data_IF_285402491639
#
_entry.id   IF_285402491639
#
_cell.length_a   1.000
_cell.length_b   1.000
_cell.length_c   1.000
_cell.angle_alpha   90.00
_cell.angle_beta   90.00
_cell.angle_gamma   90.00
#
_symmetry.space_group_name_H-M   'P 1'
#
loop_
_entity.id
_entity.type
_entity.pdbx_description
1 polymer ?
#
# COMPACT_ATOMS: atom_id res chain seq x y z
N UNK A 1 4.39 -8.17 -5.90
CA UNK A 1 2.92 -8.17 -5.10
C UNK A 1 2.28 -8.47 -5.76
N UNK A 2 1.51 -7.85 -6.72
CA UNK A 2 0.24 -7.74 -7.63
C UNK A 2 0.42 -8.90 -8.60
N UNK A 3 1.44 -9.35 -8.93
CA UNK A 3 1.49 -10.73 -10.49
C UNK A 3 1.57 -11.86 -9.03
N UNK A 4 2.13 -11.77 -7.77
CA UNK A 4 1.89 -12.82 -6.53
C UNK A 4 0.12 -12.71 -6.34
N UNK A 5 -0.43 -11.50 -5.85
CA UNK A 5 -2.11 -11.47 -5.45
C UNK A 5 -3.39 -12.14 -6.75
N UNK A 6 -2.72 -11.24 -8.38
CA UNK A 6 -3.51 -12.00 -9.43
C UNK A 6 -3.57 -13.60 -9.46
N UNK A 7 -2.10 -14.07 -9.20
CA UNK A 7 -2.52 -15.61 -8.76
C UNK A 7 -3.29 -16.66 -8.10
N UNK A 8 -3.84 -16.06 -6.94
CA UNK A 8 -5.08 -16.13 -5.85
C UNK A 8 -6.26 -15.60 -6.58
N UNK A 9 -6.27 -14.60 -7.53
CA UNK A 9 -7.78 -14.20 -7.93
C UNK A 9 -7.85 -15.28 -8.88
N UNK A 10 -7.08 -15.44 -9.93
CA UNK A 10 -6.98 -16.04 -11.20
C UNK A 10 -7.44 -17.45 -10.06
N UNK A 11 -7.40 -18.32 -9.02
CA UNK A 11 -7.68 -19.53 -8.72
C UNK A 11 -9.01 -19.28 -7.98
N UNK A 12 -9.29 -18.30 -7.44
CA UNK A 12 -10.86 -18.08 -6.70
C UNK A 12 -11.80 -18.02 -8.01
N UNK A 13 -11.44 -17.01 -8.84
CA UNK A 13 -12.23 -16.96 -10.34
C UNK A 13 -12.39 -18.28 -10.56
N UNK A 14 -11.49 -19.26 -10.62
CA UNK A 14 -12.07 -20.49 -11.31
C UNK A 14 -12.46 -21.91 -10.59
N UNK A 15 -12.87 -21.42 -9.11
CA UNK A 15 -13.09 -21.96 -8.10
C UNK A 15 -14.68 -21.54 -7.73
N UNK A 16 -14.99 -20.55 -8.77
CA UNK A 16 -16.44 -19.53 -8.62
C UNK A 16 -16.48 -19.18 -10.01
N UNK A 17 -16.64 -20.40 -10.64
CA UNK A 17 -17.37 -20.03 -12.26
C UNK A 17 -18.88 -19.46 -12.36
N UNK A 18 -19.24 -19.10 -11.49
CA UNK A 18 -20.75 -18.39 -11.87
C UNK A 18 -20.37 -16.62 -11.09
N UNK A 19 -19.27 -16.42 -11.21
CA UNK A 19 -18.34 -15.21 -10.89
C UNK A 19 -17.39 -14.46 -11.98
N UNK A 20 -17.89 -13.61 -12.45
CA UNK A 20 -16.89 -13.35 -13.06
C UNK A 20 -15.58 -11.62 -12.50
N UNK A 21 -14.62 -12.75 -12.19
CA UNK A 21 -14.05 -11.98 -11.44
C UNK A 21 -12.51 -12.09 -12.37
N UNK A 22 -11.45 -10.39 -11.46
CA UNK A 22 -10.41 -10.21 -12.41
C UNK A 22 -9.73 -9.31 -11.94
N UNK A 23 -8.67 -9.49 -12.05
CA UNK A 23 -7.64 -8.40 -11.33
C UNK A 23 -7.31 -7.32 -12.55
N UNK A 24 -7.58 -5.69 -12.08
CA UNK A 24 -6.85 -4.78 -12.72
C UNK A 24 -6.29 -3.60 -12.06
N UNK A 25 -5.28 -3.11 -12.77
CA UNK A 25 -4.70 -1.72 -12.09
C UNK A 25 -3.54 -1.36 -13.07
N UNK A 26 -3.16 -0.24 -12.62
CA UNK A 26 -2.15 1.08 -13.57
C UNK A 26 -0.96 0.09 -13.35
N UNK A 27 -0.33 0.84 -14.78
CA UNK A 27 1.13 -0.27 -15.08
C UNK A 27 2.16 0.29 -13.87
N UNK A 28 2.15 1.29 -13.39
CA UNK A 28 3.19 2.23 -12.60
C UNK A 28 2.43 2.42 -11.30
N UNK A 29 2.27 2.58 -10.40
CA UNK A 29 2.19 3.00 -9.37
C UNK A 29 2.22 4.35 -9.85
N UNK A 30 0.51 4.89 -10.15
CA UNK A 30 -0.38 6.34 -10.20
C UNK A 30 -1.72 5.79 -9.61
N UNK A 31 -1.77 6.89 -8.62
CA UNK A 31 -2.80 6.84 -7.67
C UNK A 31 -4.36 7.53 -8.36
N UNK A 32 -4.16 8.33 -9.71
CA UNK A 32 -4.81 9.00 -10.38
C UNK A 32 -5.18 7.99 -11.40
N UNK A 33 -4.48 7.49 -11.87
CA UNK A 33 -4.76 6.13 -13.13
C UNK A 33 -5.67 5.04 -12.45
N UNK A 34 -5.39 5.09 -10.80
CA UNK A 34 -6.19 3.98 -9.75
C UNK A 34 -7.80 4.43 -10.25
N UNK A 35 -7.98 5.83 -9.28
CA UNK A 35 -9.01 6.62 -9.80
C UNK A 35 -10.06 6.48 -10.90
N UNK A 36 -9.10 6.58 -12.04
CA UNK A 36 -9.71 6.33 -13.24
C UNK A 36 -10.65 4.92 -13.35
N UNK A 37 -9.57 3.62 -13.33
CA UNK A 37 -10.24 2.50 -13.12
C UNK A 37 -11.47 1.80 -12.87
N UNK A 38 -11.00 2.93 -11.19
CA UNK A 38 -12.24 2.76 -10.56
C UNK A 38 -13.61 3.26 -10.28
N UNK A 39 -13.88 4.10 -11.21
CA UNK A 39 -14.33 5.12 -11.69
C UNK A 39 -15.22 4.16 -13.08
N UNK A 40 -14.15 4.07 -13.93
CA UNK A 40 -14.74 3.12 -14.85
C UNK A 40 -15.73 1.62 -14.63
N UNK A 41 -14.99 1.52 -13.54
CA UNK A 41 -15.65 -0.17 -12.83
C UNK A 41 -16.87 0.06 -12.50
N UNK A 42 -17.44 1.32 -11.81
CA UNK A 42 -18.38 1.77 -10.84
C UNK A 42 -19.35 1.87 -11.66
N UNK A 43 -18.95 2.63 -13.11
CA UNK A 43 -20.06 2.88 -14.13
C UNK A 43 -20.28 1.77 -14.74
N UNK A 44 -19.62 0.62 -14.93
CA UNK A 44 -20.30 -0.65 -15.92
C UNK A 44 -21.11 -1.26 -14.66
N UNK A 45 -21.03 -0.36 -13.50
CA UNK A 45 -21.95 -1.42 -12.65
C UNK A 45 -21.75 -2.47 -11.88
N UNK A 46 -20.43 -2.51 -11.23
CA UNK A 46 -19.94 -3.76 -10.56
C UNK A 46 -20.59 -4.48 -9.30
N UNK A 47 -20.45 -5.52 -8.94
CA UNK A 47 -21.33 -5.50 -7.54
C UNK A 47 -20.14 -5.66 -6.87
N UNK A 48 -19.01 -5.74 -6.60
CA UNK A 48 -18.19 -5.81 -5.75
C UNK A 48 -16.79 -5.49 -5.97
N UNK A 49 -16.08 -4.77 -5.21
CA UNK A 49 -14.12 -3.98 -5.65
C UNK A 49 -13.68 -4.74 -4.31
N UNK A 50 -12.66 -5.42 -4.62
CA UNK A 50 -11.05 -5.54 -3.28
C UNK A 50 -10.63 -4.86 -4.01
N UNK A 51 -10.07 -3.46 -3.47
CA UNK A 51 -9.40 -2.56 -3.47
C UNK A 51 -8.02 -2.52 -2.72
N UNK A 52 -6.66 -2.44 -3.24
CA UNK A 52 -5.38 -1.83 -2.66
C UNK A 52 -5.13 -0.48 -2.85
N UNK A 53 -5.86 0.66 -1.87
CA UNK A 53 -5.82 2.35 -2.33
C UNK A 53 -3.93 1.98 -2.69
N UNK A 54 -3.79 3.12 -3.41
CA UNK A 54 -2.10 3.34 -3.83
C UNK A 54 -2.14 4.89 -2.58
N UNK A 55 -3.76 5.55 -3.03
CA UNK A 55 -4.20 6.64 -1.71
C UNK A 55 -5.68 6.67 -1.54
N UNK A 56 -5.69 6.04 -0.65
CA UNK A 56 -7.20 5.79 0.35
C UNK A 56 -8.27 7.36 0.01
N UNK A 57 -7.49 8.74 0.47
CA UNK A 57 -8.04 9.60 0.56
C UNK A 57 -8.78 10.04 -0.81
N UNK A 58 -8.05 9.74 -2.31
CA UNK A 58 -8.56 10.31 -2.73
C UNK A 58 -9.67 9.29 -3.42
N UNK A 59 -9.31 8.07 -3.25
CA UNK A 59 -10.65 7.10 -3.53
C UNK A 59 -12.01 6.94 -2.89
N UNK A 60 -12.00 7.73 -1.63
CA UNK A 60 -12.90 8.03 -0.91
C UNK A 60 -14.31 8.62 -1.51
N UNK A 61 -14.53 9.46 -2.33
CA UNK A 61 -15.45 10.25 -2.91
C UNK A 61 -15.83 8.91 -3.76
N UNK A 62 -15.71 8.09 -4.96
CA UNK A 62 -16.11 6.81 -5.69
C UNK A 62 -16.57 5.71 -5.00
N UNK A 63 -15.62 5.28 -4.36
CA UNK A 63 -16.24 4.02 -2.92
C UNK A 63 -17.40 4.54 -2.76
N UNK A 64 -17.81 5.90 -1.86
CA UNK A 64 -19.01 6.01 -1.16
C UNK A 64 -19.98 6.29 -1.72
N UNK A 65 -19.55 6.46 -3.34
CA UNK A 65 -20.86 6.44 -4.57
C UNK A 65 -21.19 5.26 -4.79
N UNK A 66 -20.25 3.82 -4.92
CA UNK A 66 -20.16 2.82 -5.41
C UNK A 66 -20.85 1.92 -4.43
N UNK A 67 -20.80 2.25 -2.93
CA UNK A 67 -21.06 1.61 -1.83
C UNK A 67 -22.95 2.13 -1.61
N UNK A 68 -23.02 3.64 -1.66
CA UNK A 68 -24.60 4.24 -1.93
C UNK A 68 -25.09 3.42 -3.41
N UNK A 69 -24.60 2.37 -4.10
CA UNK A 69 -25.56 1.66 -5.07
C UNK A 69 -25.55 0.40 -4.98
N UNK A 70 -24.81 0.03 -3.43
CA UNK A 70 -24.94 -0.95 -3.55
C UNK A 70 -24.01 -1.89 -3.40
N UNK A 71 -22.56 -1.38 -4.56
CA UNK A 71 -21.25 -2.30 -4.76
C UNK A 71 -20.93 -2.51 -3.51
N UNK A 72 -20.48 -3.63 -2.91
CA UNK A 72 -19.74 -4.64 -2.02
C UNK A 72 -18.59 -3.66 -2.20
N UNK A 73 -17.63 -3.08 -1.33
CA UNK A 73 -15.99 -2.59 -1.26
C UNK A 73 -15.24 -3.65 0.24
N UNK A 74 -14.46 -3.94 -0.18
CA UNK A 74 -13.18 -4.56 0.48
C UNK A 74 -12.13 -4.09 0.37
N UNK A 75 -11.67 -3.61 1.59
CA UNK A 75 -9.91 -2.98 0.49
C UNK A 75 -8.72 -3.63 1.74
N UNK A 76 -7.52 -3.44 1.44
CA UNK A 76 -6.46 -3.74 2.11
C UNK A 76 -5.18 -2.88 1.92
N UNK A 77 -4.35 -3.48 3.01
CA UNK A 77 -3.50 -2.22 3.54
C UNK A 77 -4.04 -0.71 3.14
N UNK A 78 -5.83 -0.48 3.91
CA UNK A 78 -6.15 1.09 4.23
C UNK A 78 -6.84 1.10 5.61
N UNK A 79 -6.25 1.10 6.46
CA UNK A 79 -7.16 0.68 7.51
C UNK A 79 -7.62 2.09 8.03
N UNK A 80 -7.56 2.80 7.28
CA UNK A 80 -7.94 4.62 7.37
C UNK A 80 -8.90 4.81 6.77
N UNK A 81 -9.53 3.86 5.56
CA UNK A 81 -10.56 3.97 4.68
C UNK A 81 -12.08 4.03 5.00
N UNK A 82 -12.61 4.88 4.61
CA UNK A 82 -13.80 4.79 5.68
C UNK A 82 -14.73 4.65 4.98
N UNK A 83 -14.95 4.63 3.68
CA UNK A 83 -15.79 4.08 2.47
C UNK A 83 -15.71 2.53 2.02
N UNK A 84 -15.72 1.63 3.32
CA UNK A 84 -15.52 0.21 2.90
C UNK A 84 -16.38 -0.57 3.82
N UNK A 85 -16.90 -1.47 3.45
CA UNK A 85 -17.18 -2.69 4.02
C UNK A 85 -16.75 -3.64 5.37
N UNK A 86 -15.22 -3.82 4.56
CA UNK A 86 -14.31 -4.51 5.64
C UNK A 86 -12.64 -3.83 4.79
N UNK A 87 -11.71 -3.89 5.94
CA UNK A 87 -10.52 -3.68 5.46
C UNK A 87 -9.72 -4.99 6.33
N UNK A 88 -8.98 -5.71 5.23
CA UNK A 88 -7.82 -6.86 5.38
C UNK A 88 -6.56 -6.08 5.62
N UNK A 89 -5.96 -6.36 6.47
CA UNK A 89 -4.63 -6.40 6.85
C UNK A 89 -3.88 -7.90 6.92
N UNK A 90 -3.04 -8.00 6.49
CA UNK A 90 -1.94 -9.48 6.56
C UNK A 90 -1.49 -9.73 7.67
N UNK A 91 -1.28 -8.27 8.22
CA UNK A 91 -0.56 -8.23 9.87
C UNK A 91 -0.22 -6.76 10.21
N UNK A 92 0.19 -6.55 11.52
CA UNK A 92 0.32 -5.78 12.40
C UNK A 92 1.20 -4.57 11.76
N UNK A 93 0.88 -3.57 10.98
CA UNK A 93 1.71 -2.57 10.15
C UNK A 93 3.04 -1.79 10.88
N UNK A 94 2.35 -1.14 12.74
CA UNK A 94 3.44 -0.65 13.12
C UNK A 94 4.71 -1.94 13.95
N UNK A 95 3.96 -2.83 13.72
CA UNK A 95 4.38 -4.04 14.44
C UNK A 95 5.89 -4.46 13.49
N UNK A 96 5.52 -4.85 12.20
CA UNK A 96 6.23 -4.84 10.98
C UNK A 96 7.16 -3.76 10.72
N UNK A 97 6.98 -2.40 10.88
CA UNK A 97 7.90 -1.32 10.78
C UNK A 97 8.91 -1.09 12.01
N UNK A 98 8.19 -1.48 12.91
CA UNK A 98 9.43 -2.07 14.38
C UNK A 98 10.44 -2.77 13.91
N UNK A 99 9.85 -3.89 13.88
CA UNK A 99 10.58 -5.15 13.63
C UNK A 99 11.81 -4.84 12.14
N UNK A 100 11.17 -4.32 11.12
CA UNK A 100 12.09 -3.53 10.12
C UNK A 100 13.43 -2.83 11.07
N UNK A 101 13.11 -2.33 11.41
CA UNK A 101 14.38 -1.06 12.14
C UNK A 101 15.08 -1.79 13.35
N UNK A 102 14.29 -2.54 14.10
CA UNK A 102 15.15 -3.16 14.74
C UNK A 102 16.03 -4.36 14.36
N UNK A 103 15.84 -4.69 13.13
CA UNK A 103 16.44 -5.59 12.39
C UNK A 103 18.03 -4.72 11.64
N UNK A 104 17.47 -3.58 11.30
CA UNK A 104 18.52 -2.82 11.03
C UNK A 104 18.79 -2.35 11.66
N UNK A 105 18.61 -2.12 13.08
CA UNK A 105 19.49 -1.40 14.09
C UNK A 105 20.94 -2.20 14.20
N UNK A 106 20.39 -3.97 14.41
CA UNK A 106 20.90 -4.86 14.69
C UNK A 106 22.14 -5.20 13.61
N UNK A 107 21.96 -4.77 12.54
CA UNK A 107 22.87 -4.41 11.45
C UNK A 107 23.93 -3.52 11.59
N UNK A 108 23.05 -2.66 11.88
CA UNK A 108 24.17 -1.32 12.02
C UNK A 108 25.29 -1.45 13.41
N UNK A 109 25.03 -2.36 14.36
CA UNK A 109 25.26 -1.99 15.42
C UNK A 109 24.64 -1.23 16.30
N UNK A 110 24.07 -0.61 16.03
CA UNK A 110 23.35 1.18 16.96
C UNK A 110 23.43 1.77 16.48
N UNK A 111 24.43 2.20 15.02
CA UNK A 111 25.12 3.48 14.98
C UNK A 111 25.34 3.64 13.84
N UNK A 112 25.33 4.58 13.12
CA UNK A 112 25.46 5.32 11.97
C UNK A 112 24.38 5.85 11.10
N UNK A 113 24.35 6.10 9.82
CA UNK A 113 23.41 6.87 9.03
C UNK A 113 22.31 5.86 8.67
N UNK A 114 21.16 6.18 8.49
CA UNK A 114 20.31 5.41 7.59
C UNK A 114 18.88 6.08 7.16
N UNK A 115 18.29 5.89 6.24
CA UNK A 115 17.01 6.29 5.65
C UNK A 115 15.81 5.36 4.91
N UNK A 116 15.18 5.87 4.81
CA UNK A 116 13.59 5.32 4.57
C UNK A 116 13.18 5.41 3.19
N UNK A 117 13.01 4.32 2.23
CA UNK A 117 11.96 4.45 0.77
C UNK A 117 10.60 3.91 1.38
N UNK A 118 9.90 4.69 0.57
CA UNK A 118 8.08 4.49 0.40
C UNK A 118 7.85 4.20 -1.38
N UNK A 119 7.09 3.34 -1.53
CA UNK A 119 6.01 3.52 -2.65
C UNK A 119 5.76 5.19 -3.02
N UNK A 120 5.07 5.01 -2.30
CA UNK A 120 4.20 6.79 -2.35
C UNK A 120 4.20 7.30 -0.64
N UNK A 121 3.94 8.51 -0.81
CA UNK A 121 3.80 9.07 0.81
C UNK A 121 2.51 8.94 0.70
N UNK A 122 1.64 8.58 -0.18
CA UNK A 122 -0.17 8.78 0.00
C UNK A 122 -0.34 7.29 0.59
N UNK A 123 0.23 6.24 0.33
CA UNK A 123 0.37 5.02 0.69
C UNK A 123 0.32 4.85 2.50
N UNK A 124 -1.06 4.59 3.01
CA UNK A 124 -1.47 4.16 4.42
C UNK A 124 -0.33 3.47 5.22
N UNK A 125 0.16 2.30 4.13
CA UNK A 125 0.55 1.17 4.99
C UNK A 125 2.32 1.50 5.19
N UNK A 126 2.48 2.00 4.04
CA UNK A 126 4.33 2.64 3.82
C UNK A 126 4.05 3.64 4.94
N UNK A 127 3.07 4.41 5.36
CA UNK A 127 3.62 4.99 6.06
C UNK A 127 3.49 5.15 7.66
N UNK A 128 2.87 3.92 7.76
CA UNK A 128 2.72 3.30 9.07
C UNK A 128 4.23 2.51 9.52
N UNK A 129 4.33 1.71 8.06
CA UNK A 129 5.86 1.32 8.55
C UNK A 129 7.43 2.22 8.82
N UNK A 130 7.18 3.17 8.06
CA UNK A 130 8.34 3.99 8.11
C UNK A 130 7.96 4.88 9.89
N UNK A 131 7.20 5.50 9.94
CA UNK A 131 6.92 6.05 10.83
C UNK A 131 7.09 5.31 12.32
N UNK A 132 6.75 3.99 12.32
CA UNK A 132 7.21 2.96 13.47
C UNK A 132 8.38 2.46 13.35
N UNK A 133 9.17 2.53 12.34
CA UNK A 133 10.22 2.04 12.57
C UNK A 133 11.10 3.33 13.03
N UNK A 134 10.76 5.05 12.43
CA UNK A 134 11.30 6.01 13.00
C UNK A 134 11.29 6.06 14.41
N UNK A 135 9.52 5.68 15.49
CA UNK A 135 9.72 5.80 16.53
C UNK A 135 10.84 4.64 17.05
N UNK A 136 10.46 3.71 16.83
CA UNK A 136 11.68 2.59 17.05
C UNK A 136 13.00 2.87 17.15
N UNK A 137 13.54 3.71 15.96
CA UNK A 137 14.85 3.97 16.23
C UNK A 137 15.34 5.00 17.19
N UNK A 138 14.62 5.55 18.19
CA UNK A 138 14.68 6.48 19.30
C UNK A 138 15.28 5.67 20.21
N UNK A 139 14.97 4.30 20.00
CA UNK A 139 15.79 3.27 21.35
C UNK A 139 17.67 3.40 20.80
N UNK A 140 17.52 3.91 19.74
CA UNK A 140 18.98 3.30 19.11
C UNK A 140 19.86 4.90 18.86
N UNK A 141 20.61 6.14 20.25
CA UNK A 141 20.64 7.35 19.65
C UNK A 141 22.13 6.98 18.76
N UNK A 142 22.57 6.27 18.30
CA UNK A 142 23.65 6.40 17.62
C UNK A 142 23.08 5.95 16.30
N UNK A 143 22.32 5.66 15.65
CA UNK A 143 21.80 5.84 14.83
C UNK A 143 20.98 7.10 14.15
N UNK A 144 21.39 8.05 13.23
CA UNK A 144 20.91 9.26 12.42
C UNK A 144 20.23 9.21 11.36
N UNK A 145 18.68 9.29 11.49
CA UNK A 145 17.99 9.77 10.07
C UNK A 145 18.52 10.70 9.34
N UNK A 146 18.93 10.66 8.32
CA UNK A 146 18.97 11.38 6.99
C UNK A 146 18.03 11.03 6.05
N UNK A 147 17.50 11.82 5.62
CA UNK A 147 16.62 12.10 4.12
C UNK A 147 15.65 11.28 4.18
N UNK A 148 14.54 11.42 4.90
CA UNK A 148 13.66 10.42 5.22
C UNK A 148 12.83 10.35 4.22
N UNK A 149 11.48 9.19 3.67
CA UNK A 149 10.72 8.93 3.41
C UNK A 149 10.75 9.60 1.76
N UNK A 150 11.61 8.77 1.38
CA UNK A 150 12.32 8.90 -0.67
C UNK A 150 11.07 8.34 -1.19
N UNK A 151 10.34 8.79 -1.89
CA UNK A 151 9.48 8.19 -2.74
C UNK A 151 10.00 7.78 -4.12
N UNK A 152 9.61 6.09 -4.61
CA UNK A 152 10.41 5.77 -5.25
C UNK A 152 9.73 5.23 -6.54
N UNK A 153 8.04 5.13 -6.13
CA UNK A 153 6.88 4.94 -6.92
C UNK A 153 6.50 3.00 -7.07
N UNK A 154 7.28 2.63 -6.33
CA UNK A 154 7.60 0.74 -6.22
C UNK A 154 8.36 0.76 -7.57
N UNK A 155 9.21 1.74 -8.02
CA UNK A 155 10.07 1.36 -9.42
C UNK A 155 11.44 1.15 -8.83
N UNK A 156 12.39 -0.19 -9.36
CA UNK A 156 13.36 -0.87 -9.05
C UNK A 156 14.75 1.01 -9.43
N UNK A 157 14.37 1.36 -11.25
CA UNK A 157 14.85 2.33 -11.17
C UNK A 157 15.20 3.76 -10.73
N UNK A 158 13.74 3.95 -10.53
CA UNK A 158 13.52 4.75 -9.70
C UNK A 158 13.80 5.22 -8.06
N UNK A 159 13.87 4.00 -6.91
CA UNK A 159 14.73 3.75 -5.98
C UNK A 159 15.83 3.46 -6.23
N UNK A 160 16.78 3.14 -7.20
CA UNK A 160 17.74 3.61 -7.64
C UNK A 160 18.44 4.75 -7.90
N UNK A 161 17.75 5.45 -8.74
CA UNK A 161 18.42 7.12 -8.60
C UNK A 161 18.09 7.95 -7.31
N UNK A 162 17.20 7.87 -6.57
CA UNK A 162 16.76 7.91 -5.70
C UNK A 162 17.98 7.32 -4.62
N UNK A 163 18.33 6.29 -4.57
CA UNK A 163 19.58 5.97 -3.36
C UNK A 163 20.96 6.95 -3.84
N UNK A 164 21.25 7.23 -5.14
CA UNK A 164 21.91 7.32 -5.57
C UNK A 164 22.26 9.12 -5.16
N UNK A 165 21.19 9.94 -5.16
CA UNK A 165 20.92 11.33 -4.45
C UNK A 165 21.49 11.13 -2.99
N UNK A 166 21.40 10.61 -1.91
CA UNK A 166 21.34 10.69 -0.60
C UNK A 166 23.23 10.09 -0.45
#
# INVERSE_FOLDING_TARGET
WFDRMETGVTRFAKDNPDMDIRQVGPATSDSAQQLQIIQDLVATGVDALAVVPMDPDILEGILGRAMARGTIIVTHEADNQINTNADIEAFNNNDYGTALNERLAKCMGGKGKWTTFVGSLGSRTHMQWVNAGEENAKKYPGMELVDPNNESFDDANGTYEKAKEI
#
